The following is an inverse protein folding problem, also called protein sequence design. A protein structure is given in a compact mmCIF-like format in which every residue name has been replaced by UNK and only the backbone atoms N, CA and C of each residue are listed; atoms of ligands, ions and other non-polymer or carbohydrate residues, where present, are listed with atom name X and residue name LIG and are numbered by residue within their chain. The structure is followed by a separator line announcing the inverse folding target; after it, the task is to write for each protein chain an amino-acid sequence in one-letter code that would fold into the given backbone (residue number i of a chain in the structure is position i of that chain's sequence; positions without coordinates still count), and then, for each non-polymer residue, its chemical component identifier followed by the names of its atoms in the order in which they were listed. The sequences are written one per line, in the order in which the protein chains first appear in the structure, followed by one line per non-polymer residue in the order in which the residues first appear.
data_IF_097738658248
#
_entry.id   IF_097738658248
#
_cell.length_a   1.000
_cell.length_b   1.000
_cell.length_c   1.000
_cell.angle_alpha   90.00
_cell.angle_beta   90.00
_cell.angle_gamma   90.00
#
_symmetry.space_group_name_H-M   'P 1'
#
loop_
_entity.id
_entity.type
_entity.pdbx_description
1 polymer ?
#
# COMPACT_ATOMS: atom_id res chain seq x y z
N UNK A 1 -5.96 1.93 17.82
CA UNK A 1 -5.62 0.89 17.68
C UNK A 1 -4.72 0.40 18.69
N UNK A 2 -3.38 0.61 18.55
CA UNK A 2 -2.38 0.02 19.03
C UNK A 2 -2.57 0.36 20.44
N UNK A 3 -2.90 1.46 21.35
CA UNK A 3 -2.64 1.82 22.73
C UNK A 3 -3.69 1.85 23.35
N UNK A 4 -4.78 1.33 22.83
CA UNK A 4 -6.26 1.30 23.43
C UNK A 4 -6.29 -0.76 23.71
N UNK A 5 -6.17 -0.65 25.18
CA UNK A 5 -6.29 -2.30 25.86
C UNK A 5 -7.70 -3.30 25.10
N UNK A 6 -8.29 -2.19 24.78
CA UNK A 6 -9.56 -3.34 24.55
C UNK A 6 -9.78 -4.04 22.96
N UNK A 7 -8.29 -3.42 22.23
CA UNK A 7 -7.82 -4.31 20.91
C UNK A 7 -6.69 -5.15 21.49
N UNK A 8 -6.00 -4.94 22.23
CA UNK A 8 -4.61 -6.06 22.49
C UNK A 8 -4.92 -7.42 22.21
N UNK A 9 -6.11 -8.08 22.30
CA UNK A 9 -6.18 -8.97 21.72
C UNK A 9 -6.10 -9.86 20.83
N UNK A 10 -6.51 -8.62 19.87
CA UNK A 10 -6.57 -9.11 18.28
C UNK A 10 -4.99 -9.29 17.13
N UNK A 11 -5.47 -10.80 16.89
CA UNK A 11 -3.95 -11.07 16.54
C UNK A 11 -3.69 -9.76 15.54
N UNK A 12 -4.39 -9.16 14.62
CA UNK A 12 -3.17 -8.48 13.33
C UNK A 12 -2.34 -7.20 14.64
N UNK A 13 -3.63 -7.04 15.69
CA UNK A 13 -2.61 -5.89 16.64
C UNK A 13 -1.17 -6.24 17.14
N UNK A 14 -1.42 -7.73 17.60
CA UNK A 14 -0.33 -8.46 18.06
C UNK A 14 1.06 -8.70 17.43
N UNK A 15 0.88 -9.22 16.35
CA UNK A 15 1.72 -9.39 14.96
C UNK A 15 1.81 -8.07 14.19
N UNK A 16 1.63 -7.03 14.39
CA UNK A 16 1.92 -5.65 13.95
C UNK A 16 0.93 -5.54 12.39
N UNK A 17 0.36 -6.58 11.89
CA UNK A 17 -0.08 -6.48 10.71
C UNK A 17 -1.25 -5.31 10.42
N UNK A 18 -0.75 -4.21 10.76
CA UNK A 18 -2.19 -3.66 10.67
C UNK A 18 -1.30 -2.36 9.50
N UNK A 19 -1.90 -2.45 8.31
CA UNK A 19 -1.76 -1.47 7.12
C UNK A 19 -2.84 -0.50 6.63
N UNK A 20 -1.61 0.92 6.41
CA UNK A 20 -2.51 1.89 6.02
C UNK A 20 -1.70 2.28 4.39
N UNK A 21 -3.14 2.53 3.48
CA UNK A 21 -2.63 2.97 2.56
C UNK A 21 -1.82 3.94 2.30
N UNK A 22 -1.17 3.73 1.33
CA UNK A 22 -0.97 4.96 0.89
C UNK A 22 -1.50 5.88 0.36
N UNK A 23 -1.17 7.47 0.73
CA UNK A 23 -1.84 8.34 0.42
C UNK A 23 -1.39 9.79 0.29
N UNK A 24 0.18 9.74 0.21
CA UNK A 24 0.97 10.98 0.08
C UNK A 24 0.38 11.89 -1.23
N UNK A 25 0.76 10.91 -2.13
CA UNK A 25 -0.02 11.41 -3.30
C UNK A 25 -1.52 11.67 -3.62
N UNK A 26 -1.73 10.77 -4.20
CA UNK A 26 -3.67 10.42 -4.04
C UNK A 26 -3.86 8.81 -3.35
N UNK A 27 -4.93 9.00 -2.76
CA UNK A 27 -5.41 7.80 -2.24
C UNK A 27 -5.43 6.63 -2.97
N UNK A 28 -5.25 5.38 -2.47
CA UNK A 28 -5.14 4.21 -3.24
C UNK A 28 -6.42 3.14 -3.14
N UNK A 29 -7.05 4.06 -1.77
CA UNK A 29 -8.37 3.12 -1.43
C UNK A 29 -9.46 4.14 -2.10
N UNK A 30 -9.55 5.22 -2.68
CA UNK A 30 -10.66 5.47 -3.64
C UNK A 30 -11.42 4.67 -4.90
N UNK A 31 -12.41 4.64 -5.27
CA UNK A 31 -12.61 4.19 -6.98
C UNK A 31 -12.26 5.37 -8.03
N UNK A 32 -11.03 5.44 -7.97
CA UNK A 32 -10.48 6.05 -9.22
C UNK A 32 -9.12 5.16 -9.99
N UNK A 33 -8.83 5.66 -10.61
CA UNK A 33 -7.60 4.73 -11.16
C UNK A 33 -6.88 4.12 -10.25
N UNK A 34 -6.53 4.98 -9.67
CA UNK A 34 -5.32 4.10 -8.48
C UNK A 34 -5.95 3.20 -7.50
N UNK A 35 -7.23 3.03 -7.33
CA UNK A 35 -7.54 1.57 -6.62
C UNK A 35 -6.70 0.59 -7.37
N UNK A 36 -6.33 0.26 -8.72
CA UNK A 36 -5.24 -0.62 -9.34
C UNK A 36 -4.18 -0.79 -8.35
N UNK A 37 -3.55 0.24 -7.27
CA UNK A 37 -2.19 0.19 -7.01
C UNK A 37 -2.70 -0.50 -5.46
N UNK A 38 -4.28 0.01 -4.80
CA UNK A 38 -4.53 -0.20 -3.82
C UNK A 38 -5.13 -1.82 -3.76
N UNK A 39 -4.93 -2.31 -4.81
CA UNK A 39 -5.11 -3.85 -4.98
C UNK A 39 -3.67 -4.38 -4.69
N UNK A 40 -2.60 -4.21 -5.56
CA UNK A 40 -1.14 -4.57 -5.84
C UNK A 40 -0.60 -3.80 -4.38
N UNK A 41 -0.79 -3.35 -4.08
CA UNK A 41 -0.07 -3.00 -2.46
C UNK A 41 -0.94 -3.87 -1.62
N UNK A 42 -2.17 -4.00 -1.46
CA UNK A 42 -2.79 -4.85 -0.64
C UNK A 42 -2.41 -6.60 -0.85
N UNK A 43 -1.97 -7.06 -1.95
CA UNK A 43 -1.35 -8.50 -2.18
C UNK A 43 -0.22 -8.24 -1.73
N UNK A 44 0.98 -7.27 -1.36
CA UNK A 44 2.12 -7.58 -1.19
C UNK A 44 2.02 -7.33 0.14
N UNK A 45 1.13 -6.83 1.23
CA UNK A 45 1.07 -6.58 2.57
C UNK A 45 0.49 -8.39 3.15
N UNK A 46 -0.28 -8.82 2.09
CA UNK A 46 -1.03 -10.29 2.92
C UNK A 46 -0.12 -11.35 2.16
N UNK A 47 0.47 -11.10 1.28
CA UNK A 47 1.26 -12.62 0.29
C UNK A 47 2.51 -11.40 0.24
N UNK A 48 3.60 -11.13 0.67
CA UNK A 48 4.75 -11.19 0.19
C UNK A 48 5.67 -11.70 -0.64
N UNK A 49 5.32 -12.90 -0.20
CA UNK A 49 6.12 -14.13 -0.99
C UNK A 49 6.02 -14.48 -2.61
N UNK A 50 4.45 -13.99 -2.46
CA UNK A 50 3.92 -14.40 -4.05
C UNK A 50 3.89 -12.58 -4.51
N UNK A 51 4.09 -11.53 -3.82
CA UNK A 51 4.38 -10.04 -4.60
C UNK A 51 5.13 -9.55 -3.81
N UNK A 52 6.42 -8.88 -4.36
CA UNK A 52 7.29 -8.69 -3.29
C UNK A 52 7.16 -7.28 -3.32
N UNK A 53 7.70 -6.55 -2.60
CA UNK A 53 8.03 -4.64 -2.81
C UNK A 53 8.48 -4.03 -4.11
N UNK A 54 9.73 -5.20 -4.64
CA UNK A 54 9.83 -4.41 -6.16
C UNK A 54 8.85 -4.64 -6.99
N UNK A 55 7.89 -5.35 -7.08
CA UNK A 55 6.62 -6.05 -7.81
C UNK A 55 5.67 -5.19 -7.77
N UNK A 56 5.24 -4.30 -6.46
CA UNK A 56 4.57 -3.07 -6.13
C UNK A 56 5.29 -1.78 -6.78
N UNK A 57 6.30 -1.85 -6.46
CA UNK A 57 7.43 -0.42 -7.11
C UNK A 57 7.16 -0.18 -8.70
N UNK A 58 7.05 -1.51 -9.50
CA UNK A 58 6.77 -1.78 -10.18
C UNK A 58 5.89 -1.41 -11.10
N UNK A 59 4.57 -2.17 -10.82
CA UNK A 59 3.39 -1.69 -10.83
C UNK A 59 2.72 -0.41 -10.38
N UNK A 60 3.51 0.29 -9.68
CA UNK A 60 3.21 1.92 -9.47
C UNK A 60 3.88 2.76 -10.17
N UNK A 61 5.08 2.43 -11.04
CA UNK A 61 5.92 2.72 -11.84
C UNK A 61 5.10 2.71 -13.18
N UNK A 62 4.68 1.65 -13.57
CA UNK A 62 3.79 1.66 -14.57
C UNK A 62 2.70 2.02 -14.62
N UNK A 63 1.89 2.70 -13.65
CA UNK A 63 0.84 3.20 -13.31
C UNK A 63 1.15 4.74 -13.66
N UNK A 64 1.93 4.63 -13.24
CA UNK A 64 1.90 6.46 -13.05
C UNK A 64 3.01 7.11 -14.45
N UNK A 65 3.74 6.05 -14.79
CA UNK A 65 4.12 6.71 -16.71
C UNK A 65 2.66 6.51 -17.08
N UNK A 66 1.83 5.45 -17.37
CA UNK A 66 1.06 5.06 -17.90
C UNK A 66 -0.02 6.63 -18.10
N UNK A 67 -0.63 6.52 -16.65
CA UNK A 67 -1.83 7.78 -16.36
C UNK A 67 -0.68 9.46 -16.42
N UNK A 68 -0.11 9.23 -15.89
CA UNK A 68 0.51 10.83 -16.09
C UNK A 68 1.98 10.82 -17.02
N UNK A 69 2.58 10.17 -17.73
CA UNK A 69 4.02 10.30 -18.17
C UNK A 69 4.72 10.48 -17.33
N UNK A 70 5.13 9.95 -16.41
CA UNK A 70 6.24 9.81 -15.07
C UNK A 70 6.20 9.13 -13.95
N UNK A 71 7.28 9.07 -13.23
CA UNK A 71 7.40 7.95 -12.31
C UNK A 71 7.79 8.96 -10.85
N UNK A 72 7.68 8.36 -9.62
CA UNK A 72 7.36 9.24 -8.41
C UNK A 72 8.46 8.59 -7.52
N UNK A 73 9.12 8.89 -6.63
CA UNK A 73 9.70 8.41 -5.28
C UNK A 73 8.85 7.68 -4.67
N UNK A 74 9.45 6.41 -4.01
CA UNK A 74 8.43 6.08 -2.73
C UNK A 74 7.88 6.46 -1.69
N UNK A 75 8.55 7.90 -1.61
CA UNK A 75 8.43 8.79 -0.02
C UNK A 75 6.97 9.90 -1.03
N UNK A 76 7.05 10.04 -1.93
CA UNK A 76 6.10 10.85 -2.67
C UNK A 76 4.56 10.33 -2.61
N UNK A 77 4.63 8.90 -2.99
CA UNK A 77 3.88 7.65 -2.99
C UNK A 77 3.62 6.99 -1.79
N UNK A 78 3.97 7.41 -1.20
CA UNK A 78 3.66 7.44 0.58
C UNK A 78 3.90 5.42 1.14
N UNK A 79 4.69 5.10 0.29
CA UNK A 79 5.65 3.77 0.67
C UNK A 79 6.83 3.96 1.52
N UNK A 80 6.88 3.26 2.66
CA UNK A 80 7.35 3.68 3.84
C UNK A 80 8.35 1.93 4.18
#
# INVERSE_FOLDING_TARGET
LLKDPAWSGIKAIKNKAIYEFPSALEPWDYPTASVALGVSWATHNLHPDLHSLDDLKKDADEFYNLVYGKTFTLEQMGLK
#
